data_IF_232778999772
#
_entry.id   IF_232778999772
#
_cell.length_a   1.000
_cell.length_b   1.000
_cell.length_c   1.000
_cell.angle_alpha   90.00
_cell.angle_beta   90.00
_cell.angle_gamma   90.00
#
_symmetry.space_group_name_H-M   'P 1'
#
loop_
_entity.id
_entity.type
_entity.pdbx_description
1 polymer ?
#
# COMPACT_ATOMS: atom_id res chain seq x y z
N UNK A 1 -5.33 17.67 14.01
CA UNK A 1 -4.24 17.67 13.36
C UNK A 1 -3.04 16.79 14.60
N UNK A 2 -2.23 15.42 13.60
CA UNK A 2 -0.82 15.06 14.78
C UNK A 2 -0.34 16.04 15.00
N UNK A 3 0.46 16.40 13.60
CA UNK A 3 1.21 17.61 14.04
C UNK A 3 1.53 19.06 14.27
N UNK A 4 0.07 19.36 14.20
CA UNK A 4 0.03 21.41 14.76
C UNK A 4 0.15 22.14 14.09
N UNK A 5 1.01 21.69 12.51
CA UNK A 5 2.21 22.74 11.51
C UNK A 5 0.72 22.58 10.53
N UNK A 6 1.14 24.13 10.19
CA UNK A 6 -0.11 24.21 8.77
C UNK A 6 0.14 23.61 7.56
N UNK A 7 1.94 23.54 7.17
CA UNK A 7 2.23 22.87 6.16
C UNK A 7 1.85 21.58 6.30
N UNK A 8 1.28 20.83 6.94
CA UNK A 8 0.58 19.12 6.74
C UNK A 8 -0.69 19.53 6.45
N UNK A 9 -1.49 20.27 6.53
CA UNK A 9 -3.05 20.57 5.56
C UNK A 9 -2.89 20.45 4.23
N UNK A 10 -3.89 20.10 4.10
CA UNK A 10 -4.53 19.68 2.60
C UNK A 10 -4.26 21.16 1.41
N UNK A 11 -4.76 22.18 2.60
CA UNK A 11 -4.44 23.39 1.68
C UNK A 11 -2.99 23.79 1.89
N UNK A 12 -2.25 24.00 2.84
CA UNK A 12 -0.53 24.05 2.37
C UNK A 12 -0.03 22.86 1.12
N UNK A 13 -0.28 21.98 1.15
CA UNK A 13 -0.27 20.69 -0.26
C UNK A 13 0.09 21.36 -1.27
N UNK A 14 -1.19 21.46 -1.35
CA UNK A 14 -1.69 22.27 -2.69
C UNK A 14 -1.30 23.74 -3.42
N UNK A 15 -0.77 24.09 -2.22
CA UNK A 15 -0.07 25.44 -2.28
C UNK A 15 1.24 25.20 -2.69
N UNK A 16 1.95 24.54 -1.50
CA UNK A 16 3.17 24.07 -2.15
C UNK A 16 3.22 23.23 -3.73
N UNK A 17 2.38 22.25 -4.32
CA UNK A 17 2.85 22.10 -5.23
C UNK A 17 2.03 23.14 -6.75
N UNK A 18 1.19 24.26 -6.29
CA UNK A 18 1.22 25.18 -7.30
C UNK A 18 2.47 25.89 -6.91
N UNK A 19 3.18 26.67 -6.19
CA UNK A 19 4.45 27.36 -5.90
C UNK A 19 5.43 26.77 -6.69
N UNK A 20 5.71 25.21 -6.89
CA UNK A 20 6.75 24.52 -7.56
C UNK A 20 6.60 24.82 -9.38
N UNK A 21 5.10 24.68 -9.36
CA UNK A 21 4.67 24.59 -10.93
C UNK A 21 4.85 26.50 -11.69
N UNK A 22 4.75 27.01 -10.18
CA UNK A 22 5.37 28.56 -10.82
C UNK A 22 6.48 29.13 -10.72
N UNK A 23 7.49 28.82 -9.84
CA UNK A 23 9.03 28.79 -9.60
C UNK A 23 9.85 27.86 -9.06
N UNK A 24 9.75 26.76 -10.07
CA UNK A 24 11.19 25.59 -9.57
C UNK A 24 12.47 26.20 -9.36
N UNK A 25 12.67 25.19 -8.14
CA UNK A 25 14.09 25.67 -7.55
C UNK A 25 14.93 25.04 -8.84
N UNK A 26 14.47 23.56 -9.05
CA UNK A 26 15.38 23.18 -10.48
C UNK A 26 14.39 23.00 -11.54
N UNK A 27 15.52 23.90 -12.55
CA UNK A 27 14.24 23.81 -14.12
C UNK A 27 14.40 22.41 -14.73
N UNK A 28 15.44 21.64 -14.23
CA UNK A 28 15.57 20.14 -14.98
C UNK A 28 14.30 19.79 -14.44
N UNK A 29 14.57 19.30 -12.84
CA UNK A 29 13.79 18.65 -11.81
C UNK A 29 12.94 19.35 -10.97
N UNK A 30 11.98 19.54 -11.52
CA UNK A 30 11.72 20.68 -10.57
C UNK A 30 10.62 20.04 -9.36
N UNK A 31 10.00 18.74 -9.44
CA UNK A 31 9.42 18.14 -8.64
C UNK A 31 10.54 17.35 -7.53
N UNK A 32 12.42 17.97 -7.52
CA UNK A 32 13.28 17.29 -7.15
C UNK A 32 13.33 18.08 -5.42
N UNK A 33 12.04 18.17 -4.76
CA UNK A 33 12.14 18.83 -3.37
C UNK A 33 12.26 17.75 -2.44
N UNK A 34 12.63 17.80 -1.54
CA UNK A 34 13.12 17.10 0.04
C UNK A 34 12.10 17.35 1.21
N UNK A 35 11.56 18.61 0.74
CA UNK A 35 10.76 19.80 1.83
C UNK A 35 9.44 19.26 1.44
N UNK A 36 9.24 19.17 0.21
CA UNK A 36 7.69 18.74 -0.63
C UNK A 36 7.49 17.17 0.00
N UNK A 37 8.47 16.54 -0.29
CA UNK A 37 8.08 15.26 -0.36
C UNK A 37 8.09 15.04 1.53
N UNK A 38 8.48 15.56 2.18
CA UNK A 38 8.50 15.41 3.85
C UNK A 38 6.85 16.11 4.24
N UNK A 39 6.07 17.07 3.39
CA UNK A 39 4.75 17.41 3.39
C UNK A 39 4.11 16.96 3.02
N UNK A 40 4.62 15.31 1.93
CA UNK A 40 3.36 14.65 1.17
C UNK A 40 3.43 13.17 1.78
N UNK A 41 4.45 12.76 2.39
CA UNK A 41 4.38 11.64 3.22
C UNK A 41 3.57 11.37 4.26
N UNK A 42 3.51 12.80 5.24
CA UNK A 42 1.73 12.58 5.59
C UNK A 42 0.75 12.24 5.34
N UNK A 43 0.73 12.98 3.65
CA UNK A 43 -0.64 12.39 3.35
C UNK A 43 -0.69 10.63 3.07
N UNK A 44 -2.09 10.25 4.16
CA UNK A 44 -2.27 9.17 3.83
C UNK A 44 -2.72 8.13 2.46
N UNK A 45 -3.31 9.60 1.32
CA UNK A 45 -3.90 9.11 0.07
C UNK A 45 -5.54 8.59 0.67
N UNK A 46 -6.29 8.89 1.49
CA UNK A 46 -7.48 8.66 1.91
C UNK A 46 -8.64 9.29 1.15
N UNK A 47 -8.30 9.88 0.44
CA UNK A 47 -9.08 10.69 -0.98
C UNK A 47 -10.22 11.66 0.07
N UNK A 48 -10.58 11.35 0.98
CA UNK A 48 -11.51 12.14 1.78
C UNK A 48 -11.61 13.93 1.59
N UNK A 49 -10.21 14.33 0.90
CA UNK A 49 -9.94 15.96 -0.10
C UNK A 49 -10.90 16.27 -1.08
N UNK A 50 -10.98 14.83 -1.88
CA UNK A 50 -11.70 14.71 -3.04
C UNK A 50 -13.34 15.00 -2.68
N UNK A 51 -14.27 14.58 -1.87
CA UNK A 51 -14.68 14.34 -1.10
C UNK A 51 -15.95 15.62 -0.52
N UNK A 52 -14.80 16.25 -0.27
CA UNK A 52 -14.90 17.71 0.86
C UNK A 52 -14.82 18.82 -0.08
N UNK A 53 -14.15 18.52 -1.36
CA UNK A 53 -13.78 19.98 -2.02
C UNK A 53 -14.33 20.26 -3.34
N UNK A 54 -15.01 21.50 -2.96
CA UNK A 54 -16.18 21.74 -4.00
C UNK A 54 -15.67 21.59 -5.75
N UNK A 55 -14.32 21.88 -5.90
CA UNK A 55 -13.69 21.77 -6.98
C UNK A 55 -13.50 20.15 -7.59
N UNK A 56 -13.48 19.48 -6.31
CA UNK A 56 -13.35 18.21 -6.30
C UNK A 56 -11.65 17.62 -6.48
N UNK A 57 -10.70 18.46 -5.97
CA UNK A 57 -9.66 18.70 -6.22
C UNK A 57 -8.78 16.73 -5.38
N UNK A 58 -8.44 16.32 -6.37
CA UNK A 58 -7.67 14.88 -5.72
C UNK A 58 -6.60 14.81 -5.31
N UNK A 59 -6.07 15.54 -4.31
CA UNK A 59 -4.41 15.49 -3.90
C UNK A 59 -3.91 14.29 -3.82
N UNK A 60 -4.35 12.72 -4.15
CA UNK A 60 -4.08 11.37 -3.92
C UNK A 60 -3.34 11.65 -5.30
N UNK A 61 -4.20 11.75 -6.38
CA UNK A 61 -3.81 11.66 -8.01
C UNK A 61 -2.28 13.02 -7.77
N UNK A 62 -2.39 13.79 -7.34
CA UNK A 62 -1.10 14.96 -7.24
C UNK A 62 0.16 14.31 -6.37
N UNK A 63 -0.19 13.96 -5.31
CA UNK A 63 1.09 13.45 -4.67
C UNK A 63 1.89 11.68 -5.31
N UNK A 64 0.58 10.65 -5.91
CA UNK A 64 1.12 9.81 -6.62
C UNK A 64 2.00 10.68 -7.93
N UNK A 65 1.45 11.73 -8.49
CA UNK A 65 2.36 12.35 -9.88
C UNK A 65 3.46 12.92 -9.30
N UNK A 66 3.60 13.90 -8.46
CA UNK A 66 4.86 13.90 -7.18
C UNK A 66 5.82 13.16 -7.32
N UNK A 67 5.06 12.10 -6.49
CA UNK A 67 5.99 10.88 -6.14
C UNK A 67 6.93 10.12 -7.75
N UNK A 68 6.15 10.12 -8.50
CA UNK A 68 6.83 9.43 -9.67
C UNK A 68 8.19 10.40 -10.31
N UNK A 69 7.77 11.69 -10.13
CA UNK A 69 8.98 12.42 -10.49
C UNK A 69 9.87 12.39 -9.51
N UNK A 70 9.94 12.76 -8.33
CA UNK A 70 10.87 12.42 -7.53
C UNK A 70 11.57 11.49 -7.51
N UNK A 71 10.86 10.25 -7.76
CA UNK A 71 11.57 8.82 -7.88
C UNK A 71 11.90 8.75 -9.24
N UNK A 72 11.83 9.12 -10.38
CA UNK A 72 12.45 9.81 -11.43
C UNK A 72 14.03 10.05 -10.90
N UNK A 73 14.21 11.35 -10.47
CA UNK A 73 15.21 11.94 -10.27
C UNK A 73 15.84 11.17 -9.46
N UNK A 74 15.29 10.54 -7.73
CA UNK A 74 16.26 9.94 -6.86
C UNK A 74 16.63 8.22 -6.79
N UNK A 75 15.90 7.61 -7.67
CA UNK A 75 15.38 6.42 -7.52
C UNK A 75 14.11 5.90 -6.69
N UNK A 76 13.58 4.65 -7.32
CA UNK A 76 12.67 3.81 -6.21
C UNK A 76 13.62 3.23 -4.81
N UNK A 77 12.93 4.19 -3.62
CA UNK A 77 13.23 3.40 -2.77
C UNK A 77 13.15 1.52 -2.64
N UNK A 78 13.89 1.27 -1.63
CA UNK A 78 13.70 -0.70 -1.51
C UNK A 78 12.53 -1.15 -1.20
N UNK A 79 11.75 -0.31 0.38
CA UNK A 79 10.81 -0.40 0.52
C UNK A 79 9.62 -0.20 -0.25
N UNK A 80 9.46 1.05 -1.58
CA UNK A 80 8.42 1.00 -2.23
C UNK A 80 8.25 0.23 -3.68
N UNK A 81 9.50 -0.41 -3.94
CA UNK A 81 9.73 -1.87 -4.86
C UNK A 81 9.09 -2.79 -4.18
N UNK A 82 9.81 -3.32 -2.62
CA UNK A 82 9.10 -4.26 -2.26
C UNK A 82 7.52 -3.85 -2.03
N UNK A 83 6.56 -3.40 -1.94
CA UNK A 83 5.37 -2.49 -1.30
C UNK A 83 4.64 -3.08 -3.05
N UNK A 84 4.99 -2.66 -4.26
CA UNK A 84 4.94 -2.43 -5.36
C UNK A 84 4.73 -3.84 -6.06
N UNK A 85 5.61 -4.57 -5.77
CA UNK A 85 5.75 -6.03 -5.86
C UNK A 85 5.34 -7.11 -4.83
N UNK A 86 4.22 -6.66 -3.89
CA UNK A 86 3.40 -7.55 -3.21
C UNK A 86 3.48 -8.98 -3.28
N UNK A 87 2.64 -8.71 -4.64
CA UNK A 87 1.94 -10.13 -4.99
C UNK A 87 2.98 -11.29 -5.26
N UNK A 88 4.31 -10.97 -6.03
CA UNK A 88 4.70 -11.68 -6.53
C UNK A 88 5.64 -11.91 -5.20
N UNK A 89 6.43 -11.21 -4.48
CA UNK A 89 6.42 -11.63 -3.08
C UNK A 89 5.98 -12.51 -2.09
N UNK A 90 4.75 -12.08 -2.12
CA UNK A 90 3.89 -12.99 -1.33
C UNK A 90 3.74 -14.55 -1.88
N UNK A 91 3.61 -14.69 -3.19
CA UNK A 91 3.53 -15.89 -3.95
C UNK A 91 4.40 -16.82 -3.77
N UNK A 92 6.23 -15.87 -3.85
CA UNK A 92 7.22 -16.60 -3.72
C UNK A 92 7.70 -17.32 -2.12
N UNK A 93 7.12 -16.45 -1.13
CA UNK A 93 7.06 -16.79 0.17
C UNK A 93 6.12 -17.76 0.53
N UNK A 94 5.05 -18.00 -0.09
CA UNK A 94 4.23 -18.69 0.25
C UNK A 94 4.39 -20.54 -0.11
N UNK A 95 5.23 -20.59 -1.07
CA UNK A 95 6.10 -22.10 -1.11
C UNK A 95 6.73 -21.97 0.59
N UNK A 96 7.19 -21.51 1.29
CA UNK A 96 8.07 -21.52 2.65
C UNK A 96 7.07 -20.16 3.73
N UNK A 97 5.63 -20.32 3.99
CA UNK A 97 5.17 -19.74 4.68
C UNK A 97 6.02 -19.76 6.24
N UNK A 98 6.07 -21.03 6.68
CA UNK A 98 6.63 -21.00 8.09
C UNK A 98 7.76 -20.44 8.10
N UNK A 99 9.09 -20.41 7.51
CA UNK A 99 10.13 -19.96 7.55
C UNK A 99 9.72 -18.13 7.34
N UNK A 100 8.92 -17.76 6.90
CA UNK A 100 8.53 -15.98 6.24
C UNK A 100 8.33 -15.80 7.82
N UNK A 101 7.17 -16.37 8.15
CA UNK A 101 6.70 -16.01 9.35
C UNK A 101 7.52 -16.40 10.82
N UNK A 102 8.19 -17.22 11.01
CA UNK A 102 9.50 -17.49 11.72
C UNK A 102 10.31 -16.24 11.80
N UNK A 103 10.82 -15.66 10.56
CA UNK A 103 11.98 -14.62 10.09
C UNK A 103 11.16 -13.04 10.70
N UNK A 104 9.44 -12.61 10.05
CA UNK A 104 9.48 -11.68 10.34
C UNK A 104 8.15 -11.67 11.68
N UNK A 105 7.97 -12.45 11.69
CA UNK A 105 7.35 -12.88 13.68
C UNK A 105 8.21 -12.65 14.47
N UNK A 106 9.43 -12.89 14.48
CA UNK A 106 10.57 -12.89 15.26
C UNK A 106 10.62 -11.63 15.99
N UNK A 107 10.67 -11.19 17.59
CA UNK A 107 10.89 -9.61 17.51
C UNK A 107 11.95 -8.88 17.46
N UNK A 108 13.47 -10.38 16.98
CA UNK A 108 14.49 -9.81 17.63
C UNK A 108 15.36 -9.36 15.89
N UNK A 109 14.71 -10.22 14.97
CA UNK A 109 14.65 -10.57 13.86
C UNK A 109 14.34 -9.39 12.91
N UNK A 110 12.78 -9.28 13.51
CA UNK A 110 12.09 -7.85 12.26
C UNK A 110 12.43 -6.57 13.34
N UNK A 111 13.09 -6.08 14.41
CA UNK A 111 13.74 -4.94 14.15
C UNK A 111 14.94 -4.64 13.88
N UNK A 112 15.63 -5.90 13.39
CA UNK A 112 16.86 -5.77 12.68
C UNK A 112 16.11 -5.86 10.95
N UNK A 113 15.60 -6.47 10.34
CA UNK A 113 14.96 -6.54 9.06
C UNK A 113 14.58 -4.95 9.21
N UNK A 114 13.58 -4.67 9.71
CA UNK A 114 12.84 -3.74 9.52
C UNK A 114 13.21 -2.49 8.57
N UNK A 115 14.29 -1.82 9.45
CA UNK A 115 15.07 -0.75 8.80
C UNK A 115 15.86 -0.81 8.18
N UNK A 116 16.48 -2.16 7.89
CA UNK A 116 16.81 -1.88 6.42
C UNK A 116 16.51 -2.44 4.94
N UNK A 117 15.25 -2.55 5.53
CA UNK A 117 14.20 -2.38 4.24
C UNK A 117 13.40 -0.96 4.16
N UNK A 118 13.82 -0.11 5.46
CA UNK A 118 13.45 1.36 5.82
C UNK A 118 11.59 0.84 5.95
N UNK A 119 11.18 0.24 6.91
CA UNK A 119 10.00 -0.35 7.81
C UNK A 119 10.52 0.46 9.52
N UNK A 120 9.70 1.16 10.21
CA UNK A 120 10.05 1.37 11.21
C UNK A 120 10.30 0.07 12.21
N UNK A 121 11.02 0.24 13.58
CA UNK A 121 11.50 -1.39 14.06
C UNK A 121 10.28 -2.00 14.50
N UNK A 122 9.46 -1.36 15.00
CA UNK A 122 8.43 -2.22 15.82
C UNK A 122 7.11 -2.22 14.47
N UNK A 123 7.36 -1.72 13.49
CA UNK A 123 6.41 -2.34 12.69
C UNK A 123 5.91 -4.12 12.17
N UNK A 124 4.75 -4.28 12.92
CA UNK A 124 4.50 -6.18 12.47
C UNK A 124 4.16 -6.07 10.51
N UNK A 125 4.75 -7.32 9.75
CA UNK A 125 4.38 -7.45 8.69
C UNK A 125 3.27 -8.56 8.95
N UNK A 126 2.66 -8.71 8.42
CA UNK A 126 1.68 -9.40 7.97
C UNK A 126 1.83 -10.78 7.88
N UNK A 127 1.27 -11.73 8.65
CA UNK A 127 1.76 -13.25 8.67
C UNK A 127 0.96 -13.73 7.08
N UNK A 128 1.80 -15.04 6.73
CA UNK A 128 1.24 -15.71 5.45
C UNK A 128 0.37 -16.75 6.39
N UNK A 129 -0.62 -17.48 5.49
CA UNK A 129 -1.52 -18.69 5.68
C UNK A 129 -0.54 -19.68 4.64
N UNK A 130 -0.96 -20.46 5.49
CA UNK A 130 -0.23 -22.24 5.24
C UNK A 130 -0.52 -22.53 4.07
N UNK A 131 -2.04 -22.27 3.22
CA UNK A 131 -2.55 -22.31 2.08
C UNK A 131 -3.33 -21.29 1.90
N UNK A 132 -3.07 -20.95 0.74
CA UNK A 132 -3.44 -19.56 -0.10
C UNK A 132 -5.20 -19.76 -0.38
N UNK A 133 -6.07 -18.73 -0.10
CA UNK A 133 -7.50 -18.52 -0.36
C UNK A 133 -8.05 -19.39 -1.71
N UNK A 134 -7.06 -19.47 -2.84
CA UNK A 134 -7.57 -19.62 -4.39
C UNK A 134 -7.57 -21.59 -3.94
N UNK A 135 -6.05 -21.77 -3.36
CA UNK A 135 -5.69 -23.33 -3.18
C UNK A 135 -6.98 -24.12 -2.20
N UNK A 136 -7.59 -23.39 -0.74
CA UNK A 136 -9.05 -23.75 0.01
C UNK A 136 -9.81 -23.48 -0.93
N UNK A 137 -10.13 -23.05 -2.03
CA UNK A 137 -11.21 -23.04 -3.01
C UNK A 137 -11.30 -24.24 -3.65
N UNK A 138 -10.32 -24.24 -4.17
CA UNK A 138 -10.42 -25.48 -5.31
C UNK A 138 -10.07 -26.71 -4.50
N UNK A 139 -10.01 -27.04 -2.99
CA UNK A 139 -10.20 -27.96 -2.55
C UNK A 139 -11.30 -28.23 -2.09
N UNK A 140 -12.10 -27.22 -2.06
CA UNK A 140 -13.72 -27.13 -1.14
C UNK A 140 -14.67 -28.03 -1.81
N UNK A 141 -15.23 -29.13 -1.66
CA UNK A 141 -16.56 -30.14 -2.28
C UNK A 141 -17.61 -28.85 -2.67
N UNK A 142 -17.90 -28.88 -3.75
CA UNK A 142 -19.35 -27.57 -3.95
C UNK A 142 -20.14 -28.03 -3.25
N UNK A 143 -20.92 -27.39 -2.36
CA UNK A 143 -21.95 -27.12 -1.71
C UNK A 143 -22.94 -27.09 -3.43
N UNK A 144 -24.04 -28.41 -3.80
CA UNK A 144 -24.88 -28.69 -4.69
C UNK A 144 -25.95 -28.04 -3.46
N UNK A 145 -26.57 -27.16 -3.82
CA UNK A 145 -27.92 -26.59 -3.41
C UNK A 145 -28.72 -28.55 -3.15
N UNK A 146 -29.62 -28.79 -2.54
CA UNK A 146 -30.46 -30.05 -2.79
C UNK A 146 -31.64 -29.72 -3.00
N UNK A 147 -32.27 -28.32 -2.65
CA UNK A 147 -33.49 -27.69 -3.53
C UNK A 147 -33.27 -26.44 -3.62
N UNK A 148 -33.98 -26.00 -4.75
CA UNK A 148 -34.08 -24.58 -4.98
C UNK A 148 -33.34 -24.07 -6.24
N UNK A 149 -33.57 -23.28 -6.91
CA UNK A 149 -33.71 -22.88 -8.51
C UNK A 149 -32.52 -22.10 -8.32
N UNK A 150 -31.27 -22.53 -9.14
CA UNK A 150 -29.88 -22.10 -9.60
C UNK A 150 -30.47 -20.70 -10.06
N UNK A 151 -29.89 -20.08 -9.03
CA UNK A 151 -29.23 -18.31 -9.31
C UNK A 151 -28.73 -17.75 -10.00
N UNK A 152 -27.58 -18.68 -10.85
CA UNK A 152 -26.75 -18.56 -11.60
C UNK A 152 -24.98 -18.39 -11.06
N UNK A 153 -24.13 -18.05 -11.89
CA UNK A 153 -22.74 -18.11 -11.51
C UNK A 153 -22.38 -16.80 -10.90
N UNK A 154 -21.72 -16.55 -9.64
CA UNK A 154 -21.06 -15.32 -8.90
C UNK A 154 -19.48 -15.48 -9.33
N UNK A 155 -18.98 -14.57 -9.30
CA UNK A 155 -17.61 -14.45 -9.20
C UNK A 155 -16.93 -13.78 -7.79
N UNK A 156 -16.13 -14.47 -6.96
CA UNK A 156 -15.27 -14.00 -6.33
C UNK A 156 -14.10 -12.84 -6.07
N UNK A 157 -14.31 -12.26 -6.51
CA UNK A 157 -12.87 -11.48 -6.42
C UNK A 157 -11.94 -11.43 -5.20
N UNK A 158 -10.70 -11.92 -5.23
CA UNK A 158 -9.72 -13.21 -4.78
C UNK A 158 -8.55 -11.79 -4.56
N UNK A 159 -8.37 -10.74 -3.96
CA UNK A 159 -7.11 -10.28 -3.90
C UNK A 159 -6.27 -10.84 -3.51
N UNK A 160 -4.64 -10.00 -3.36
CA UNK A 160 -3.97 -10.72 -3.06
C UNK A 160 -3.79 -10.33 -1.38
N UNK A 161 -3.96 -9.53 -0.82
CA UNK A 161 -4.04 -9.76 1.13
C UNK A 161 -5.03 -10.69 1.27
N UNK A 162 -5.87 -10.99 0.98
CA UNK A 162 -6.84 -12.15 1.39
C UNK A 162 -6.40 -13.26 1.25
N UNK A 163 -6.01 -13.31 -0.20
CA UNK A 163 -5.24 -14.60 -0.82
C UNK A 163 -4.12 -15.29 0.26
N UNK A 164 -3.06 -14.60 0.42
CA UNK A 164 -2.06 -15.09 1.40
C UNK A 164 -1.84 -14.34 3.34
N UNK A 165 -2.67 -13.41 2.96
CA UNK A 165 -2.61 -13.15 4.68
C UNK A 165 -4.03 -13.43 5.10
N UNK A 166 -5.13 -12.63 4.87
CA UNK A 166 -6.13 -12.87 5.60
C UNK A 166 -7.35 -13.82 5.06
N UNK A 167 -7.15 -15.26 5.33
CA UNK A 167 -8.09 -16.35 4.40
C UNK A 167 -9.10 -16.70 5.26
N UNK A 168 -8.94 -16.42 6.85
CA UNK A 168 -10.67 -16.14 7.64
C UNK A 168 -11.74 -15.53 6.70
N UNK A 169 -11.24 -13.95 6.31
CA UNK A 169 -12.03 -12.87 5.73
C UNK A 169 -12.78 -13.21 4.31
N UNK A 170 -11.79 -14.35 3.66
CA UNK A 170 -11.98 -14.89 2.54
C UNK A 170 -12.46 -16.21 2.38
N UNK A 171 -13.53 -16.51 3.68
CA UNK A 171 -13.79 -17.63 3.70
C UNK A 171 -14.99 -17.76 4.35
N UNK A 172 -15.24 -16.67 5.21
CA UNK A 172 -16.58 -15.96 5.88
C UNK A 172 -17.19 -15.41 4.40
#
# INVERSE_FOLDING_TARGET
MATREEKHTTRARANILRQILTEPADAEHPFNSEEIKEVMDLCLSCKACKSECPSSVDMTKLKAEFQQHYHEANGLPLRSRMVAHFAESARLASFAPRLYNAFFQTPILRRIANPLIGFHSERSIPRLNRITLRRWFARRTPLVPTRGKRLGRVHLFCDEFTNYNDLDAGIA
#
